data_IF_928227975914
#
_entry.id   IF_928227975914
#
_cell.length_a   1.000
_cell.length_b   1.000
_cell.length_c   1.000
_cell.angle_alpha   90.00
_cell.angle_beta   90.00
_cell.angle_gamma   90.00
#
_symmetry.space_group_name_H-M   'P 1'
#
loop_
_entity.id
_entity.type
_entity.pdbx_description
1 polymer ?
#
# COMPACT_ATOMS: atom_id res chain seq x y z
N UNK A 1 -28.69 61.03 10.20
CA UNK A 1 -27.68 60.36 10.68
C UNK A 1 -27.97 58.86 10.97
N UNK A 2 -27.14 58.13 10.48
CA UNK A 2 -27.52 56.52 10.76
C UNK A 2 -26.88 55.65 9.60
N UNK A 3 -25.44 54.90 9.95
CA UNK A 3 -24.82 54.23 8.82
C UNK A 3 -25.70 53.11 8.98
N UNK A 4 -26.24 52.25 7.94
CA UNK A 4 -25.75 51.34 7.35
C UNK A 4 -24.62 50.54 7.05
N UNK A 5 -24.14 49.39 7.96
CA UNK A 5 -22.40 48.50 7.99
C UNK A 5 -23.24 47.44 7.32
N UNK A 6 -23.06 47.30 6.18
CA UNK A 6 -23.26 45.63 5.58
C UNK A 6 -21.99 45.27 5.99
N UNK A 7 -22.31 43.71 6.79
CA UNK A 7 -21.05 42.90 7.34
C UNK A 7 -20.77 41.82 6.27
N UNK A 8 -19.98 42.05 5.03
CA UNK A 8 -19.21 40.41 4.02
C UNK A 8 -18.68 39.74 5.32
N UNK A 9 -18.86 38.76 5.86
CA UNK A 9 -18.16 37.80 6.57
C UNK A 9 -17.56 37.36 5.24
N UNK A 10 -16.88 37.51 4.95
CA UNK A 10 -15.96 36.46 3.65
C UNK A 10 -15.19 35.43 4.87
N UNK A 11 -15.34 34.11 4.57
CA UNK A 11 -14.76 33.21 5.51
C UNK A 11 -13.45 33.04 4.57
N UNK A 12 -12.35 33.27 4.28
CA UNK A 12 -11.41 32.83 4.00
C UNK A 12 -10.97 31.83 4.91
N UNK A 13 -11.35 30.33 4.30
CA UNK A 13 -10.86 29.57 4.61
C UNK A 13 -9.15 29.79 4.06
N UNK A 14 -8.15 29.92 4.65
CA UNK A 14 -6.76 29.71 4.63
C UNK A 14 -6.16 28.33 4.12
N UNK A 15 -6.44 28.12 2.85
CA UNK A 15 -5.69 26.94 2.14
C UNK A 15 -4.31 26.92 2.34
N UNK A 16 -3.97 26.99 3.58
CA UNK A 16 -1.78 27.08 3.74
C UNK A 16 -2.05 25.12 2.91
N UNK A 17 -1.68 25.52 1.06
CA UNK A 17 -1.36 24.12 0.89
C UNK A 17 0.36 24.19 1.73
N UNK A 18 0.29 22.52 2.84
CA UNK A 18 1.63 22.57 2.76
C UNK A 18 2.77 22.39 1.68
N UNK A 19 3.84 22.61 2.21
CA UNK A 19 4.71 22.38 0.59
C UNK A 19 4.47 20.31 0.36
N UNK A 20 4.61 20.22 -1.24
CA UNK A 20 4.55 18.59 -1.36
C UNK A 20 5.10 17.86 -0.99
N UNK A 21 4.72 16.54 -0.35
CA UNK A 21 5.35 15.36 0.28
C UNK A 21 5.82 16.34 1.73
N UNK A 22 5.49 17.19 2.42
CA UNK A 22 6.08 17.66 3.81
C UNK A 22 5.12 17.52 4.59
N UNK A 23 5.34 17.08 5.74
CA UNK A 23 3.91 16.61 6.92
C UNK A 23 4.70 17.78 8.49
N UNK A 24 3.46 18.56 8.84
CA UNK A 24 3.48 19.35 10.42
C UNK A 24 4.65 18.80 10.65
N UNK A 25 5.21 19.25 11.97
CA UNK A 25 5.30 18.24 13.37
C UNK A 25 4.53 17.99 14.25
N UNK A 26 3.56 18.16 14.57
CA UNK A 26 2.11 17.79 14.89
C UNK A 26 1.99 16.26 14.94
N UNK A 27 2.25 16.06 13.40
CA UNK A 27 1.58 15.06 12.67
C UNK A 27 2.65 13.26 13.31
N UNK A 28 4.45 13.99 13.82
CA UNK A 28 4.66 13.59 14.23
C UNK A 28 4.95 13.21 15.86
N UNK A 29 4.84 14.78 16.63
CA UNK A 29 5.23 14.53 17.84
C UNK A 29 3.60 13.89 18.54
N UNK A 30 2.43 13.54 17.79
CA UNK A 30 1.08 12.50 18.23
C UNK A 30 1.00 11.24 17.85
N UNK A 31 0.34 10.69 17.99
CA UNK A 31 -0.38 9.30 17.23
C UNK A 31 -0.69 10.23 15.86
N UNK A 32 -0.38 9.72 15.07
CA UNK A 32 -0.79 9.90 13.66
C UNK A 32 -1.38 8.39 12.47
N UNK A 33 -2.58 8.07 12.58
CA UNK A 33 -2.39 6.87 11.37
C UNK A 33 -3.46 7.45 10.92
N UNK A 34 -3.91 6.89 9.78
CA UNK A 34 -5.67 6.56 8.98
C UNK A 34 -4.99 6.85 7.21
N UNK A 35 -5.61 7.37 6.80
CA UNK A 35 -6.54 7.47 5.04
C UNK A 35 -5.73 8.69 4.92
N UNK A 36 -5.48 9.04 4.11
CA UNK A 36 -4.78 10.47 3.34
C UNK A 36 -5.06 10.72 2.09
N UNK A 37 -5.38 11.34 1.11
CA UNK A 37 -5.71 11.53 -0.30
C UNK A 37 -5.00 12.24 -0.83
N UNK A 38 -4.37 12.04 -1.74
CA UNK A 38 -3.51 12.90 -2.46
C UNK A 38 -3.55 13.75 -3.55
N UNK A 39 -3.48 14.88 -4.50
CA UNK A 39 -3.42 15.45 -5.17
C UNK A 39 -2.51 15.58 -6.53
N UNK A 40 -2.37 16.27 -7.01
CA UNK A 40 -0.69 16.79 -8.24
C UNK A 40 -0.23 17.16 -7.18
N UNK A 41 1.63 16.89 -7.56
CA UNK A 41 2.42 17.47 -7.29
C UNK A 41 2.59 17.06 -6.02
N UNK A 42 2.34 15.79 -5.38
CA UNK A 42 2.62 15.30 -4.05
C UNK A 42 1.56 16.31 -3.13
N UNK A 43 0.84 17.00 -3.11
CA UNK A 43 -0.16 17.70 -2.21
C UNK A 43 -1.13 16.40 -1.46
N UNK A 44 -1.23 16.79 -0.49
CA UNK A 44 -2.12 15.65 0.42
C UNK A 44 -3.22 16.54 1.03
N UNK A 45 -4.31 15.58 1.82
CA UNK A 45 -5.51 15.94 2.90
C UNK A 45 -5.56 14.47 3.67
N UNK A 46 -5.21 14.88 4.83
CA UNK A 46 -6.05 13.58 5.56
C UNK A 46 -7.44 13.75 5.95
N UNK A 47 -8.00 12.04 5.46
CA UNK A 47 -9.58 12.07 5.38
C UNK A 47 -10.03 11.90 6.94
N UNK A 48 -10.81 13.16 6.84
CA UNK A 48 -11.81 13.09 8.31
C UNK A 48 -13.21 12.49 8.56
N UNK A 49 -13.64 11.20 8.93
CA UNK A 49 -15.38 11.28 8.61
C UNK A 49 -15.92 12.48 8.79
N UNK A 50 -17.36 12.50 7.87
CA UNK A 50 -18.26 13.59 7.67
C UNK A 50 -17.69 14.49 6.92
N UNK A 51 -16.27 14.70 6.61
CA UNK A 51 -15.86 16.12 6.10
C UNK A 51 -15.49 16.01 4.65
N UNK A 52 -15.81 16.85 3.68
CA UNK A 52 -15.32 16.64 1.87
C UNK A 52 -13.91 16.89 2.68
N UNK A 53 -13.02 16.11 1.67
CA UNK A 53 -11.49 16.41 1.13
C UNK A 53 -11.73 16.58 -0.02
N UNK A 54 -10.48 17.30 -0.23
CA UNK A 54 -10.48 18.26 -1.69
C UNK A 54 -9.94 17.27 -2.92
N UNK A 55 -9.29 16.28 -2.78
CA UNK A 55 -9.16 15.28 -3.68
C UNK A 55 -9.68 13.99 -3.83
N UNK A 56 -10.62 14.02 -2.83
CA UNK A 56 -11.73 13.01 -2.90
C UNK A 56 -13.02 12.87 -3.61
N UNK A 57 -13.40 11.87 -4.34
CA UNK A 57 -14.70 12.00 -4.91
C UNK A 57 -15.00 10.27 -4.07
N UNK A 58 -16.62 10.24 -4.22
CA UNK A 58 -17.18 9.12 -3.59
C UNK A 58 -17.45 8.30 -5.16
N UNK A 59 -17.48 8.70 -6.05
CA UNK A 59 -17.79 7.99 -7.15
C UNK A 59 -16.64 7.50 -8.24
N UNK A 60 -15.44 8.05 -7.60
CA UNK A 60 -13.85 7.73 -8.39
C UNK A 60 -13.51 5.96 -7.99
N UNK A 61 -13.08 5.42 -8.80
CA UNK A 61 -12.19 4.66 -8.99
C UNK A 61 -11.22 5.04 -7.86
N UNK A 62 -10.45 3.73 -6.94
CA UNK A 62 -10.05 4.42 -5.74
C UNK A 62 -8.69 3.36 -5.92
N UNK A 63 -7.17 4.09 -5.72
CA UNK A 63 -6.16 3.07 -5.24
C UNK A 63 -5.48 3.71 -4.25
N UNK A 64 -5.34 2.58 -3.32
CA UNK A 64 -4.64 3.09 -2.02
C UNK A 64 -3.23 1.99 -1.69
N UNK A 65 -2.46 2.92 -1.79
CA UNK A 65 -1.25 2.47 -0.91
C UNK A 65 -1.00 2.61 0.65
N UNK A 66 -0.41 1.64 1.13
CA UNK A 66 -0.09 0.63 2.57
C UNK A 66 1.91 0.52 2.48
N UNK A 67 2.06 1.45 3.16
CA UNK A 67 3.40 1.48 3.00
C UNK A 67 4.24 0.05 4.34
N UNK A 68 5.57 0.19 4.26
CA UNK A 68 6.23 -1.20 4.89
C UNK A 68 6.68 -1.21 6.12
N UNK A 69 7.48 -1.39 6.78
CA UNK A 69 8.18 -0.68 8.19
C UNK A 69 9.21 -0.12 7.85
N UNK A 70 9.04 1.39 8.68
CA UNK A 70 9.56 2.37 8.96
C UNK A 70 10.43 2.93 9.80
N UNK A 71 11.36 2.49 9.78
CA UNK A 71 12.23 2.36 11.25
C UNK A 71 13.00 4.03 11.02
N UNK A 72 12.69 4.59 11.74
CA UNK A 72 13.59 6.01 12.37
C UNK A 72 12.59 6.97 11.55
N UNK A 73 11.62 6.69 10.54
CA UNK A 73 11.39 7.72 10.09
C UNK A 73 10.07 9.31 10.65
N UNK A 74 10.48 8.66 11.64
CA UNK A 74 9.17 9.54 12.49
C UNK A 74 10.09 10.44 13.28
N UNK A 75 11.84 10.03 13.90
CA UNK A 75 12.64 11.50 14.44
C UNK A 75 12.85 12.33 13.32
N UNK A 76 12.99 11.63 11.59
CA UNK A 76 13.42 12.21 10.58
C UNK A 76 12.33 13.12 10.22
N UNK A 77 11.11 12.88 10.76
CA UNK A 77 9.89 13.95 9.86
C UNK A 77 9.31 13.40 8.94
N UNK A 78 9.87 12.23 8.27
CA UNK A 78 9.10 11.68 7.21
C UNK A 78 8.49 10.45 6.88
N UNK A 79 8.02 10.69 5.41
CA UNK A 79 6.64 9.74 5.54
C UNK A 79 7.27 9.67 3.97
N UNK A 80 6.79 8.32 3.79
CA UNK A 80 6.67 7.73 2.29
C UNK A 80 5.34 8.68 1.45
N UNK A 81 5.57 9.48 0.33
CA UNK A 81 4.45 9.83 -0.39
C UNK A 81 4.69 9.37 -2.01
N UNK A 82 4.19 9.71 -3.07
CA UNK A 82 4.30 9.36 -4.34
C UNK A 82 5.28 10.23 -5.33
N UNK A 83 6.04 10.72 -4.64
CA UNK A 83 7.49 10.97 -5.15
C UNK A 83 8.51 9.84 -4.06
N UNK A 84 9.10 9.10 -4.95
CA UNK A 84 9.90 8.21 -4.38
C UNK A 84 11.69 8.20 -4.70
N UNK A 85 11.53 9.87 -5.15
CA UNK A 85 13.44 9.76 -5.49
C UNK A 85 14.29 9.34 -4.19
N UNK A 86 14.05 9.75 -3.40
CA UNK A 86 14.75 9.60 -2.12
C UNK A 86 15.01 8.12 -1.78
N UNK A 87 14.56 7.01 -2.45
CA UNK A 87 13.84 5.53 -2.06
C UNK A 87 14.91 4.67 -4.05
N UNK A 88 15.06 5.74 -4.32
CA UNK A 88 16.05 5.04 -5.60
C UNK A 88 15.12 5.27 -6.70
N UNK A 89 13.57 5.54 -6.61
CA UNK A 89 12.75 6.14 -7.62
C UNK A 89 13.28 6.60 -8.52
N UNK A 90 12.35 7.51 -9.44
CA UNK A 90 12.80 8.90 -10.67
C UNK A 90 11.98 9.53 -9.62
N UNK A 91 12.60 11.09 -9.72
CA UNK A 91 12.10 12.24 -9.56
C UNK A 91 10.63 12.67 -10.43
N UNK A 92 9.57 11.87 -9.71
CA UNK A 92 8.28 12.11 -10.55
C UNK A 92 7.23 12.00 -9.43
N UNK A 93 6.05 12.64 -9.81
CA UNK A 93 4.28 12.19 -8.99
C UNK A 93 4.06 11.09 -9.51
N UNK A 94 4.21 10.21 -8.80
CA UNK A 94 3.65 8.65 -9.65
C UNK A 94 2.05 8.50 -9.49
N UNK A 95 2.07 9.76 -8.46
CA UNK A 95 0.14 9.55 -8.81
C UNK A 95 -0.27 10.40 -9.84
N UNK A 96 0.23 11.18 -10.58
CA UNK A 96 -0.33 11.86 -11.79
C UNK A 96 -0.77 11.03 -12.97
N UNK A 97 -0.40 9.97 -13.09
CA UNK A 97 -0.76 8.88 -14.42
C UNK A 97 -2.30 8.21 -13.64
N UNK A 98 -2.56 8.16 -12.66
CA UNK A 98 -3.45 7.58 -11.88
C UNK A 98 -4.86 8.86 -11.78
N UNK A 99 -4.72 10.04 -11.48
CA UNK A 99 -5.09 10.99 -11.10
C UNK A 99 -5.79 11.57 -12.48
N UNK A 100 -4.88 11.64 -13.52
CA UNK A 100 -5.68 12.12 -14.96
C UNK A 100 -6.38 10.37 -15.47
N UNK A 101 -6.46 9.68 -15.14
CA UNK A 101 -7.45 8.35 -15.49
C UNK A 101 -8.64 8.50 -14.45
N UNK A 102 -8.71 9.85 -13.42
CA UNK A 102 -9.75 10.10 -12.52
C UNK A 102 -9.65 8.91 -11.35
N UNK A 103 -8.97 8.52 -10.74
CA UNK A 103 -8.90 8.06 -9.86
C UNK A 103 -8.61 8.75 -8.67
N UNK A 104 -9.21 8.24 -7.54
CA UNK A 104 -8.88 8.68 -5.75
C UNK A 104 -7.53 8.11 -5.96
N UNK A 105 -6.65 8.38 -5.43
CA UNK A 105 -4.79 8.49 -5.00
C UNK A 105 -5.06 8.42 -3.29
N UNK A 106 -4.34 7.47 -2.81
CA UNK A 106 -4.58 7.57 -1.25
C UNK A 106 -2.98 6.53 -0.22
N UNK A 107 -2.87 6.94 0.85
CA UNK A 107 -2.04 6.15 1.54
C UNK A 107 -2.69 5.82 2.79
N UNK A 108 -2.37 4.80 3.51
CA UNK A 108 -3.71 4.49 4.36
C UNK A 108 -2.34 4.29 5.68
N UNK A 109 -1.82 5.36 6.18
CA UNK A 109 -0.65 5.33 6.82
C UNK A 109 -0.83 4.96 8.28
N UNK A 110 0.30 4.06 8.68
CA UNK A 110 0.67 3.61 10.20
C UNK A 110 2.19 3.88 10.14
N UNK A 111 2.61 4.58 9.95
CA UNK A 111 4.59 4.87 10.08
C UNK A 111 4.71 4.92 11.53
N UNK A 112 4.35 5.46 12.35
CA UNK A 112 4.57 5.59 14.21
C UNK A 112 4.33 4.46 14.31
N UNK A 113 3.48 3.71 14.39
CA UNK A 113 3.48 2.01 14.55
C UNK A 113 4.20 1.37 13.88
N UNK A 114 4.65 1.32 12.70
CA UNK A 114 5.66 0.62 11.99
C UNK A 114 7.45 1.49 12.23
N UNK A 115 7.49 2.52 12.59
CA UNK A 115 9.12 3.20 13.17
C UNK A 115 8.93 2.31 14.37
N UNK A 116 9.89 1.23 14.33
CA UNK A 116 9.99 0.10 15.49
C UNK A 116 11.52 -0.28 14.95
N UNK A 117 12.50 -0.32 15.90
CA UNK A 117 13.59 -1.22 15.70
C UNK A 117 14.02 -1.92 15.15
N UNK A 118 13.30 -3.70 15.48
CA UNK A 118 12.98 -4.56 14.65
C UNK A 118 11.56 -4.60 14.53
N UNK A 119 11.60 -5.37 12.99
CA UNK A 119 10.77 -5.57 11.83
C UNK A 119 9.92 -6.50 12.77
N UNK A 120 10.12 -7.43 13.01
CA UNK A 120 8.93 -8.36 13.91
C UNK A 120 8.24 -7.62 15.16
N UNK A 121 8.68 -6.54 15.59
CA UNK A 121 7.99 -6.00 16.57
C UNK A 121 6.86 -5.07 15.96
N UNK A 122 6.89 -4.19 14.74
CA UNK A 122 5.93 -3.98 13.57
C UNK A 122 5.21 -4.69 13.22
N UNK A 123 5.39 -6.11 12.61
CA UNK A 123 4.75 -7.45 12.05
C UNK A 123 3.56 -7.43 13.21
N UNK A 124 3.78 -7.67 14.65
CA UNK A 124 3.32 -8.17 15.65
C UNK A 124 1.59 -7.33 15.62
N UNK A 125 2.06 -6.02 15.85
CA UNK A 125 0.92 -4.99 15.69
C UNK A 125 -0.13 -5.11 15.14
N UNK A 126 0.28 -5.37 13.81
CA UNK A 126 -0.90 -5.99 12.66
C UNK A 126 -1.92 -6.80 12.89
N UNK A 127 -1.43 -7.83 13.83
CA UNK A 127 -2.23 -8.93 13.89
C UNK A 127 -2.35 -9.00 15.64
N UNK A 128 -1.93 -8.41 16.16
CA UNK A 128 -2.43 -8.65 18.07
C UNK A 128 -1.61 -7.35 18.63
N UNK A 129 -2.82 -6.45 19.14
CA UNK A 129 -2.78 -5.78 20.56
C UNK A 129 -1.61 -5.42 21.71
N UNK A 130 -1.45 -7.16 21.69
CA UNK A 130 -0.83 -7.65 22.87
C UNK A 130 0.31 -8.35 22.48
N UNK A 131 0.83 -8.42 21.58
CA UNK A 131 2.34 -8.87 21.12
C UNK A 131 3.48 -8.50 21.83
N UNK A 132 4.36 -8.85 21.52
CA UNK A 132 6.01 -9.09 22.28
C UNK A 132 6.16 -7.55 22.98
N UNK A 133 5.45 -5.56 22.32
CA UNK A 133 6.20 -4.55 22.69
C UNK A 133 5.14 -4.07 22.64
N UNK A 134 3.71 -5.02 22.55
CA UNK A 134 2.10 -4.41 22.52
C UNK A 134 1.95 -3.16 21.75
N UNK A 135 1.10 -2.71 21.43
CA UNK A 135 0.44 -1.46 20.95
C UNK A 135 2.01 -0.20 21.61
N UNK A 136 2.80 0.26 20.82
CA UNK A 136 3.17 1.55 20.89
C UNK A 136 3.25 2.24 19.35
N UNK A 137 3.38 3.09 19.72
CA UNK A 137 4.06 4.23 18.35
C UNK A 137 5.55 5.18 19.18
N UNK A 138 5.83 5.74 18.01
CA UNK A 138 6.99 6.52 18.61
C UNK A 138 6.66 7.96 17.97
N UNK A 139 7.21 8.72 18.82
CA UNK A 139 6.98 10.11 18.38
C UNK A 139 8.73 10.64 17.63
N UNK A 140 8.71 12.07 17.42
CA UNK A 140 9.51 12.91 16.61
C UNK A 140 11.26 12.75 17.54
N UNK A 141 10.95 13.07 18.85
CA UNK A 141 11.78 12.48 19.81
C UNK A 141 12.53 11.57 20.10
N UNK A 142 11.90 10.50 19.10
CA UNK A 142 12.84 8.93 19.10
C UNK A 142 11.81 8.04 20.65
N UNK A 143 11.46 8.78 21.75
CA UNK A 143 10.24 8.01 22.57
C UNK A 143 9.19 7.61 22.12
N UNK A 144 9.04 6.03 22.99
CA UNK A 144 8.31 5.19 22.55
C UNK A 144 6.60 5.58 23.34
N UNK A 145 5.41 5.77 22.74
CA UNK A 145 4.25 5.59 24.00
C UNK A 145 3.24 4.75 24.02
N UNK A 146 2.41 4.57 24.77
CA UNK A 146 1.71 3.54 24.66
C UNK A 146 0.45 3.80 23.33
N UNK A 147 0.39 2.65 22.79
CA UNK A 147 -0.83 2.39 21.99
C UNK A 147 -2.31 2.56 22.17
N UNK A 148 -3.49 2.51 21.26
CA UNK A 148 -4.43 1.88 21.86
C UNK A 148 -4.91 0.59 22.14
N UNK A 149 -5.81 -0.15 22.27
CA UNK A 149 -5.72 -1.62 22.46
C UNK A 149 -6.40 -2.36 21.32
N UNK A 150 -5.87 -1.71 20.38
CA UNK A 150 -6.60 -2.01 18.98
C UNK A 150 -5.70 -2.13 18.16
N UNK A 151 -5.42 -3.08 17.08
CA UNK A 151 -4.62 -3.55 16.45
C UNK A 151 -4.35 -2.82 14.89
N UNK A 152 -3.28 -2.36 14.56
CA UNK A 152 -2.91 -1.78 12.86
C UNK A 152 -4.21 -2.20 12.41
N UNK A 153 -4.47 -3.47 12.08
CA UNK A 153 -5.52 -4.02 11.50
C UNK A 153 -6.88 -3.14 11.41
N UNK A 154 -7.21 -3.72 13.01
CA UNK A 154 -8.15 -2.82 13.44
C UNK A 154 -8.63 -1.48 12.85
N UNK A 155 -7.36 -0.75 13.37
CA UNK A 155 -7.59 0.94 13.61
C UNK A 155 -7.80 1.07 11.87
N UNK A 156 -7.00 0.71 11.41
CA UNK A 156 -6.82 0.96 9.40
C UNK A 156 -8.59 0.62 9.36
N UNK A 157 -8.75 -0.90 9.35
CA UNK A 157 -10.37 -0.93 8.86
C UNK A 157 -11.65 0.08 9.48
N UNK A 158 -10.68 0.79 10.29
CA UNK A 158 -11.88 1.77 10.93
C UNK A 158 -11.97 2.64 10.20
N UNK A 159 -10.68 2.91 9.93
CA UNK A 159 -10.18 4.17 9.13
C UNK A 159 -10.53 4.59 7.84
N UNK A 160 -10.72 3.08 7.27
CA UNK A 160 -11.21 3.08 5.94
C UNK A 160 -12.74 2.60 5.92
N UNK A 161 -13.32 2.46 6.79
CA UNK A 161 -14.99 2.08 6.85
C UNK A 161 -15.07 3.54 6.95
N UNK A 162 -15.02 4.54 7.56
CA UNK A 162 -15.31 5.85 8.17
C UNK A 162 -15.31 7.10 6.92
N UNK A 163 -13.86 6.82 6.61
CA UNK A 163 -14.30 8.37 5.85
C UNK A 163 -14.13 7.65 4.23
N UNK A 164 -14.42 6.02 4.04
CA UNK A 164 -15.34 5.91 2.51
C UNK A 164 -16.51 5.52 2.76
N UNK A 165 -16.91 5.65 3.69
CA UNK A 165 -18.68 5.96 3.53
C UNK A 165 -19.40 6.61 3.08
N UNK A 166 -20.12 5.95 2.31
CA UNK A 166 -20.97 6.29 1.19
C UNK A 166 -20.45 6.02 -0.12
N UNK A 167 -18.71 5.58 -0.53
CA UNK A 167 -18.35 5.47 -1.62
C UNK A 167 -18.87 4.74 -2.58
N UNK A 168 -19.61 4.96 -3.96
CA UNK A 168 -19.85 4.84 -4.78
C UNK A 168 -19.71 4.32 -6.41
N UNK A 169 -18.38 4.24 -6.12
CA UNK A 169 -17.58 4.22 -7.78
C UNK A 169 -17.30 2.79 -7.68
N UNK A 170 -16.44 2.02 -8.45
CA UNK A 170 -16.53 1.22 -9.52
C UNK A 170 -15.68 0.21 -9.43
N UNK A 171 -14.41 0.78 -8.25
CA UNK A 171 -13.29 0.27 -8.97
C UNK A 171 -12.04 0.37 -7.20
N UNK A 172 -11.91 -0.63 -6.28
CA UNK A 172 -10.78 -0.43 -5.06
C UNK A 172 -9.51 -0.97 -5.45
N UNK A 173 -8.64 -0.43 -5.69
CA UNK A 173 -7.20 -1.17 -5.17
C UNK A 173 -6.54 -1.12 -4.03
N UNK A 174 -6.19 -1.82 -3.82
CA UNK A 174 -4.85 -1.79 -2.35
C UNK A 174 -4.12 -1.76 -2.55
N UNK A 175 -2.48 -1.92 -2.54
CA UNK A 175 -1.20 -1.69 -2.54
C UNK A 175 -0.52 -1.95 -2.13
N UNK A 176 0.30 -3.34 -1.16
CA UNK A 176 0.85 -3.25 0.45
C UNK A 176 2.53 -3.47 -0.44
N UNK A 177 3.02 -2.79 0.12
CA UNK A 177 4.50 -3.02 0.39
C UNK A 177 5.46 -3.55 1.42
N UNK A 178 6.13 -4.27 1.43
CA UNK A 178 7.09 -5.11 2.79
C UNK A 178 6.23 -5.50 3.56
N UNK A 179 6.11 -5.23 4.71
CA UNK A 179 5.35 -5.44 5.57
C UNK A 179 3.37 -5.33 5.56
N UNK A 180 3.40 -3.89 4.95
CA UNK A 180 2.14 -3.17 4.25
C UNK A 180 1.47 -4.03 3.47
N UNK A 181 2.13 -5.14 2.92
CA UNK A 181 1.52 -6.33 2.70
C UNK A 181 0.16 -7.62 3.26
N UNK A 182 1.12 -7.79 4.40
CA UNK A 182 0.08 -8.05 5.57
C UNK A 182 -1.02 -7.05 5.99
N UNK A 183 -0.81 -6.20 6.08
CA UNK A 183 -2.18 -4.67 6.29
C UNK A 183 -3.07 -4.99 5.38
N UNK A 184 -2.37 -5.13 3.96
CA UNK A 184 -3.55 -5.11 2.76
C UNK A 184 -4.36 -6.60 2.68
N UNK A 185 -3.77 -7.15 3.52
CA UNK A 185 -4.28 -8.54 3.39
C UNK A 185 -5.45 -8.69 4.75
N UNK A 186 -5.09 -8.47 5.63
CA UNK A 186 -5.64 -8.02 6.74
C UNK A 186 -6.67 -7.19 6.42
N UNK A 187 -6.85 -6.22 6.47
CA UNK A 187 -7.61 -4.90 5.72
C UNK A 187 -8.72 -5.63 4.51
N UNK A 188 -8.35 -5.87 3.75
CA UNK A 188 -9.53 -6.43 3.03
C UNK A 188 -9.95 -7.99 3.35
N UNK A 189 -9.35 -8.68 4.28
CA UNK A 189 -9.96 -9.66 5.09
C UNK A 189 -11.53 -9.16 5.92
N UNK A 190 -11.11 -7.65 6.74
CA UNK A 190 -11.75 -7.30 7.35
C UNK A 190 -13.13 -7.03 7.00
N UNK A 191 -12.83 -6.04 5.61
CA UNK A 191 -13.90 -5.70 4.45
C UNK A 191 -14.91 -7.24 4.15
N UNK A 192 -14.51 -7.55 3.96
CA UNK A 192 -15.08 -8.96 3.09
C UNK A 192 -15.79 -9.79 4.37
N UNK A 193 -15.28 -10.11 4.96
CA UNK A 193 -16.18 -9.98 6.16
C UNK A 193 -16.83 -8.98 7.35
N UNK A 194 -16.86 -8.13 6.85
CA UNK A 194 -17.95 -7.02 7.37
C UNK A 194 -18.97 -7.05 6.31
N UNK A 195 -18.60 -6.99 5.15
CA UNK A 195 -19.55 -7.04 3.82
C UNK A 195 -20.55 -8.44 3.94
N UNK A 196 -20.14 -9.81 4.37
CA UNK A 196 -20.44 -11.07 4.35
C UNK A 196 -21.48 -10.83 5.33
N UNK A 197 -20.97 -10.30 6.31
CA UNK A 197 -22.11 -9.73 7.30
C UNK A 197 -23.08 -8.89 7.43
N UNK A 198 -23.48 -7.85 6.34
CA UNK A 198 -24.41 -6.77 6.22
C UNK A 198 -23.94 -5.69 6.54
N UNK A 199 -22.83 -5.68 7.40
CA UNK A 199 -22.28 -4.36 7.89
C UNK A 199 -21.62 -3.30 7.12
N UNK A 200 -21.53 -3.74 6.01
CA UNK A 200 -20.31 -2.75 5.34
C UNK A 200 -21.03 -3.11 3.68
N UNK A 201 -20.59 -1.91 2.46
CA UNK A 201 -21.63 -2.04 1.60
C UNK A 201 -20.49 -3.18 0.66
N UNK A 202 -20.91 -3.54 -0.48
CA UNK A 202 -19.86 -4.85 -1.07
C UNK A 202 -18.94 -3.61 -1.69
N UNK A 203 -19.63 -2.25 -2.80
CA UNK A 203 -18.69 -1.69 -3.40
C UNK A 203 -17.49 -1.17 -2.83
N UNK A 204 -17.47 -1.12 -1.18
CA UNK A 204 -16.12 -1.08 -0.37
C UNK A 204 -15.10 -2.51 -0.63
N UNK A 205 -15.47 -3.68 -0.87
CA UNK A 205 -14.70 -4.63 -1.09
C UNK A 205 -13.45 -4.40 -2.53
N UNK A 206 -11.94 -4.41 -1.67
CA UNK A 206 -11.12 -4.12 -2.88
C UNK A 206 -11.58 -4.93 -4.03
N UNK A 207 -10.94 -4.93 -5.36
CA UNK A 207 -11.34 -5.69 -6.82
C UNK A 207 -10.27 -6.17 -6.69
N UNK A 208 -9.05 -5.62 -6.51
CA UNK A 208 -7.21 -5.80 -6.99
C UNK A 208 -6.44 -5.80 -6.01
N UNK A 209 -5.80 -6.83 -5.24
CA UNK A 209 -4.96 -6.30 -4.19
C UNK A 209 -3.06 -6.57 -4.98
N UNK A 210 -2.67 -5.65 -4.89
CA UNK A 210 -1.23 -5.80 -5.34
C UNK A 210 -0.08 -5.76 -4.00
N UNK A 211 0.68 -7.10 -4.43
CA UNK A 211 1.44 -7.20 -3.04
C UNK A 211 3.14 -6.88 -3.68
N UNK A 212 3.47 -5.50 -3.23
CA UNK A 212 4.43 -4.92 -3.82
C UNK A 212 6.27 -5.44 -3.02
N UNK A 213 6.68 -6.08 -2.98
CA UNK A 213 7.77 -6.76 -2.58
C UNK A 213 7.55 -7.49 -1.21
N UNK A 214 6.68 -8.51 -1.09
CA UNK A 214 6.02 -8.76 0.07
C UNK A 214 6.88 -9.94 1.06
N UNK A 215 6.88 -9.30 2.92
CA UNK A 215 7.92 -9.56 3.73
C UNK A 215 6.74 -9.95 4.34
N UNK A 216 7.17 -11.78 5.28
CA UNK A 216 6.45 -12.49 6.19
C UNK A 216 7.74 -12.72 6.63
N UNK A 217 7.81 -12.61 8.01
CA UNK A 217 8.96 -13.20 8.85
C UNK A 217 8.73 -14.36 9.32
N UNK A 218 10.16 -15.40 9.66
CA UNK A 218 10.09 -16.55 9.30
C UNK A 218 9.53 -17.24 11.32
N UNK A 219 8.80 -18.93 11.25
CA UNK A 219 8.72 -18.72 12.61
C UNK A 219 7.14 -18.42 13.12
N UNK A 220 6.60 -19.68 13.48
CA UNK A 220 5.48 -19.32 14.44
C UNK A 220 5.49 -17.96 15.34
N UNK A 221 4.19 -17.42 15.61
CA UNK A 221 3.98 -16.36 16.16
C UNK A 221 3.55 -16.89 17.87
N UNK A 222 3.47 -16.57 19.21
CA UNK A 222 2.76 -16.77 20.56
C UNK A 222 1.19 -16.08 20.18
N UNK A 223 1.79 -14.79 19.24
CA UNK A 223 0.30 -13.59 19.38
C UNK A 223 -0.35 -13.92 18.05
N UNK A 224 -0.07 -15.14 17.90
CA UNK A 224 -1.01 -15.55 16.78
C UNK A 224 -1.44 -17.02 16.69
N UNK A 225 -1.60 -17.59 17.60
CA UNK A 225 -1.91 -18.77 18.39
C UNK A 225 -0.67 -19.69 17.77
N UNK A 226 0.64 -19.56 17.93
CA UNK A 226 1.47 -20.13 16.96
C UNK A 226 1.32 -20.71 15.90
N UNK A 227 0.45 -19.93 14.70
CA UNK A 227 0.94 -19.81 13.66
C UNK A 227 1.91 -19.01 13.09
N UNK A 228 2.17 -19.20 11.89
CA UNK A 228 3.16 -17.92 11.34
C UNK A 228 2.33 -16.89 10.12
N UNK A 229 2.71 -16.03 10.43
CA UNK A 229 2.42 -15.21 9.44
C UNK A 229 2.46 -15.10 8.58
N UNK A 230 2.89 -16.01 7.30
CA UNK A 230 2.79 -16.79 6.28
C UNK A 230 1.69 -17.06 5.58
N UNK A 231 1.45 -18.17 6.89
CA UNK A 231 0.79 -18.67 6.77
C UNK A 231 -0.86 -18.74 7.05
N UNK A 232 -0.80 -17.73 7.51
CA UNK A 232 -2.40 -16.76 8.25
C UNK A 232 -2.99 -16.23 7.06
N UNK A 233 -1.59 -14.93 5.90
CA UNK A 233 -1.99 -14.54 4.89
C UNK A 233 -2.11 -15.37 3.66
N UNK A 234 -1.73 -16.71 3.74
CA UNK A 234 -2.13 -17.40 2.50
C UNK A 234 -3.70 -17.98 2.72
N UNK A 235 -4.21 -18.68 3.83
CA UNK A 235 -5.59 -18.86 4.36
C UNK A 235 -6.63 -17.57 3.89
N UNK A 236 -6.09 -16.15 4.49
CA UNK A 236 -7.26 -15.10 3.94
C UNK A 236 -7.17 -14.98 2.53
N UNK A 237 -6.18 -15.35 1.90
CA UNK A 237 -6.01 -14.86 0.28
C UNK A 237 -6.39 -15.69 -0.40
N UNK A 238 -6.39 -17.16 0.62
CA UNK A 238 -7.57 -18.08 -0.90
C UNK A 238 -8.78 -18.18 -0.58
N UNK A 239 -9.76 -17.37 0.87
CA UNK A 239 -10.97 -17.33 1.04
C UNK A 239 -11.35 -15.95 0.56
N UNK A 240 -10.26 -14.63 0.39
CA UNK A 240 -10.73 -14.11 -0.82
C UNK A 240 -10.93 -14.02 -1.74
N UNK A 241 -9.89 -14.71 -2.70
CA UNK A 241 -10.06 -14.73 -3.84
C UNK A 241 -11.02 -16.47 -4.43
N UNK A 242 -11.38 -16.96 -3.24
CA UNK A 242 -12.85 -17.47 -3.19
C UNK A 242 -14.11 -16.75 -3.68
N UNK A 243 -14.06 -15.34 -3.12
CA UNK A 243 -15.10 -14.23 -3.45
C UNK A 243 -14.65 -13.41 -4.36
N UNK A 244 -13.36 -13.63 -5.45
CA UNK A 244 -13.51 -13.39 -6.51
C UNK A 244 -12.66 -11.75 -6.62
N UNK A 245 -11.69 -11.90 -5.68
CA UNK A 245 -10.43 -10.58 -5.50
C UNK A 245 -9.27 -11.39 -6.12
N UNK A 246 -9.00 -10.12 -6.98
CA UNK A 246 -7.68 -10.41 -8.07
C UNK A 246 -6.44 -10.32 -7.01
N UNK A 247 -5.49 -11.01 -6.98
CA UNK A 247 -4.25 -10.61 -6.18
C UNK A 247 -3.28 -10.65 -7.58
N UNK A 248 -2.13 -10.00 -6.82
CA UNK A 248 -0.99 -9.74 -7.94
C UNK A 248 0.25 -9.37 -7.20
N UNK A 249 1.20 -10.12 -7.40
CA UNK A 249 2.32 -9.84 -6.49
C UNK A 249 3.64 -9.32 -7.61
N UNK A 250 4.56 -8.93 -6.90
CA UNK A 250 6.03 -8.14 -7.29
C UNK A 250 6.81 -8.61 -6.90
N UNK A 251 7.65 -8.77 -6.60
CA UNK A 251 9.24 -9.00 -6.01
C UNK A 251 10.64 -8.98 -7.37
N UNK A 252 11.18 -7.78 -6.32
CA UNK A 252 11.96 -7.53 -6.77
C UNK A 252 13.49 -7.14 -6.06
N UNK A 253 13.46 -7.63 -4.96
CA UNK A 253 14.56 -7.98 -4.41
C UNK A 253 14.33 -9.36 -3.29
N UNK A 254 15.68 -9.46 -2.95
CA UNK A 254 15.95 -11.03 -2.03
C UNK A 254 15.16 -11.13 -0.38
N UNK A 255 14.87 -9.84 -0.16
CA UNK A 255 14.19 -9.68 1.35
C UNK A 255 13.21 -10.29 1.77
N UNK A 256 12.42 -11.02 0.44
CA UNK A 256 11.76 -11.91 0.74
C UNK A 256 11.82 -13.68 0.74
N UNK A 257 13.50 -13.65 0.80
CA UNK A 257 14.00 -14.77 0.47
C UNK A 257 15.30 -14.92 1.12
N UNK A 258 15.64 -14.16 1.84
CA UNK A 258 16.77 -14.98 2.84
C UNK A 258 16.66 -15.44 3.91
N UNK A 259 17.01 -16.22 3.89
CA UNK A 259 16.77 -17.37 4.84
C UNK A 259 16.88 -17.09 6.94
N UNK A 260 17.64 -15.95 7.21
CA UNK A 260 17.88 -15.17 8.49
C UNK A 260 16.66 -14.44 8.84
N UNK A 261 15.67 -14.03 8.08
CA UNK A 261 14.59 -12.82 8.60
C UNK A 261 13.35 -12.79 7.72
N UNK A 262 13.55 -13.26 6.26
CA UNK A 262 11.85 -13.38 5.83
C UNK A 262 11.78 -14.71 4.98
N UNK A 263 10.11 -15.14 5.03
CA UNK A 263 9.90 -16.23 4.09
C UNK A 263 9.40 -15.69 3.01
N UNK A 264 10.04 -16.73 1.79
CA UNK A 264 9.57 -16.48 0.41
C UNK A 264 7.96 -17.10 0.17
N UNK A 265 7.21 -17.75 1.03
CA UNK A 265 5.82 -18.25 0.67
C UNK A 265 5.81 -18.43 -0.38
N UNK A 266 6.39 -19.40 -0.70
CA UNK A 266 5.86 -19.65 -2.96
C UNK A 266 4.30 -20.04 -2.60
N UNK A 267 3.49 -20.65 -1.65
CA UNK A 267 2.56 -20.81 -1.77
C UNK A 267 1.51 -20.19 -1.41
N UNK A 268 1.58 -18.81 -1.06
CA UNK A 268 1.19 -17.59 -1.22
C UNK A 268 1.47 -17.03 -2.93
N UNK A 269 2.81 -17.13 -2.93
CA UNK A 269 3.04 -16.67 -4.63
C UNK A 269 2.14 -17.44 -5.19
N UNK A 270 1.73 -18.17 -5.10
CA UNK A 270 1.20 -19.10 -6.09
C UNK A 270 0.08 -19.07 -6.36
N UNK A 271 -0.78 -18.07 -5.23
CA UNK A 271 -1.81 -18.02 -5.53
C UNK A 271 -2.21 -16.29 -6.00
N UNK A 272 -1.24 -15.74 -6.73
CA UNK A 272 -1.10 -14.41 -7.24
C UNK A 272 -0.85 -14.49 -8.55
N UNK A 273 -1.51 -13.72 -9.35
CA UNK A 273 -0.15 -13.01 -10.68
C UNK A 273 0.98 -12.57 -10.47
N UNK A 274 1.84 -13.58 -9.80
CA UNK A 274 3.16 -13.40 -9.80
C UNK A 274 4.29 -12.93 -10.44
N UNK A 275 5.00 -11.64 -10.70
CA UNK A 275 6.02 -11.29 -11.23
C UNK A 275 7.47 -10.74 -10.39
N UNK A 276 8.35 -11.44 -11.12
CA UNK A 276 9.96 -11.56 -10.39
C UNK A 276 10.41 -9.95 -11.64
N UNK A 277 10.73 -9.31 -11.01
CA UNK A 277 11.37 -7.92 -11.41
C UNK A 277 12.94 -7.69 -11.09
N UNK A 278 13.54 -7.91 -12.17
CA UNK A 278 15.08 -7.51 -12.09
C UNK A 278 15.47 -6.19 -12.58
N UNK A 279 15.75 -5.20 -10.79
CA UNK A 279 16.10 -4.09 -10.83
C UNK A 279 17.59 -3.86 -11.28
N UNK A 280 18.23 -4.51 -12.05
CA UNK A 280 20.07 -4.56 -12.67
C UNK A 280 20.39 -3.75 -13.03
N UNK A 281 19.64 -2.34 -13.05
CA UNK A 281 20.18 -1.22 -12.52
C UNK A 281 20.61 -0.42 -10.85
N UNK A 282 19.99 -1.37 -10.36
CA UNK A 282 20.85 -1.63 -8.65
C UNK A 282 21.91 -2.54 -8.68
N UNK A 283 22.88 -2.15 -8.24
CA UNK A 283 24.02 -3.23 -8.14
C UNK A 283 23.48 -4.41 -6.82
N UNK A 284 24.16 -5.38 -6.94
CA UNK A 284 23.62 -6.48 -5.77
C UNK A 284 23.59 -5.78 -4.46
N UNK A 285 24.43 -5.74 -3.89
CA UNK A 285 24.40 -4.91 -1.92
C UNK A 285 23.17 -3.98 -2.28
N UNK A 286 22.49 -3.14 -3.42
CA UNK A 286 21.40 -1.78 -2.88
C UNK A 286 20.28 -2.60 -2.53
N UNK A 287 19.87 -3.78 -1.49
CA UNK A 287 18.83 -4.78 -1.32
C UNK A 287 17.74 -3.66 -0.97
N UNK A 288 17.76 -2.23 -0.29
CA UNK A 288 16.82 -1.37 0.36
C UNK A 288 16.07 -1.08 -1.26
N UNK A 289 17.48 -0.48 -1.94
CA UNK A 289 16.59 0.09 -3.18
C UNK A 289 15.94 -0.87 -3.63
N UNK A 290 16.31 -1.96 -4.05
CA UNK A 290 15.60 -2.99 -4.77
C UNK A 290 14.20 -3.69 -3.97
N UNK A 291 14.54 -3.46 -2.92
CA UNK A 291 13.25 -3.99 -1.96
C UNK A 291 11.87 -2.59 -2.01
N UNK A 292 12.63 -1.32 -2.45
CA UNK A 292 11.35 -0.24 -2.43
C UNK A 292 11.50 -0.26 -4.12
N UNK A 293 12.07 -0.65 -5.47
CA UNK A 293 11.60 -0.82 -6.58
C UNK A 293 10.28 -1.13 -7.02
N UNK A 294 10.26 -2.16 -6.03
CA UNK A 294 8.46 -3.03 -6.38
C UNK A 294 7.07 -1.69 -6.24
N UNK A 295 7.20 -0.86 -5.26
CA UNK A 295 6.69 0.19 -5.26
C UNK A 295 6.52 1.10 -6.48
N UNK A 296 7.65 1.54 -6.77
CA UNK A 296 7.36 3.12 -7.67
C UNK A 296 7.44 2.56 -8.85
N UNK A 297 7.84 1.02 -9.48
CA UNK A 297 7.99 0.43 -10.72
C UNK A 297 6.43 0.14 -11.16
N UNK A 298 5.75 -0.62 -9.89
CA UNK A 298 4.14 -0.45 -10.17
C UNK A 298 3.34 1.01 -10.47
N UNK A 299 3.40 1.65 -9.40
CA UNK A 299 3.08 3.19 -9.48
C UNK A 299 2.96 3.28 -10.75
N UNK A 300 4.47 3.53 -11.89
CA UNK A 300 4.74 4.12 -12.85
C UNK A 300 3.99 3.67 -14.12
N UNK A 301 4.27 2.22 -13.31
CA UNK A 301 3.94 1.11 -14.89
C UNK A 301 2.53 1.72 -15.20
N UNK A 302 1.63 2.24 -14.58
CA UNK A 302 0.46 2.63 -15.16
C UNK A 302 0.31 3.97 -16.01
N UNK A 303 1.23 4.50 -16.33
CA UNK A 303 1.42 5.61 -16.79
C UNK A 303 1.91 4.77 -18.55
N UNK A 304 2.00 3.80 -18.95
CA UNK A 304 2.39 2.58 -19.95
C UNK A 304 1.35 1.86 -20.30
N UNK A 305 1.48 1.13 -21.67
CA UNK A 305 0.86 0.20 -22.26
C UNK A 305 0.98 -0.81 -21.52
N UNK A 306 0.05 -2.02 -21.10
CA UNK A 306 0.75 -3.25 -20.77
C UNK A 306 2.04 -3.61 -20.91
N UNK A 307 2.69 -4.17 -20.37
CA UNK A 307 4.11 -4.87 -21.00
C UNK A 307 3.75 -6.71 -21.78
N UNK A 308 4.69 -6.50 -22.80
CA UNK A 308 3.68 -7.84 -23.24
C UNK A 308 5.05 -9.38 -23.25
N UNK A 309 4.12 -10.62 -22.46
CA UNK A 309 4.81 -11.38 -22.58
C UNK A 309 6.03 -11.86 -24.34
N UNK A 310 7.16 -12.05 -24.15
CA UNK A 310 8.49 -11.66 -25.14
C UNK A 310 7.61 -13.26 -25.61
N UNK A 311 7.98 -12.87 -27.28
CA UNK A 311 7.61 -13.68 -28.27
C UNK A 311 5.95 -14.51 -28.63
N UNK A 312 5.10 -13.13 -27.83
CA UNK A 312 3.74 -13.60 -28.22
C UNK A 312 2.84 -11.82 -28.43
N UNK A 313 1.13 -11.53 -28.30
CA UNK A 313 0.74 -10.88 -28.20
C UNK A 313 0.25 -10.49 -26.82
N UNK A 314 0.16 -11.18 -25.93
CA UNK A 314 -0.27 -11.38 -24.62
C UNK A 314 0.23 -10.51 -23.58
N UNK A 315 -0.31 -9.76 -22.93
CA UNK A 315 0.07 -8.68 -22.46
C UNK A 315 0.59 -9.77 -20.84
N UNK A 316 1.61 -9.03 -20.21
CA UNK A 316 2.53 -9.16 -19.11
C UNK A 316 1.37 -8.56 -17.76
N UNK A 317 1.81 -8.65 -16.22
CA UNK A 317 0.98 -8.05 -14.98
C UNK A 317 1.53 -6.74 -15.15
N UNK A 318 0.95 -5.38 -15.22
CA UNK A 318 1.51 -4.35 -14.95
C UNK A 318 0.29 -3.23 -14.22
N UNK A 319 0.30 -2.36 -12.86
CA UNK A 319 -0.85 -1.77 -13.05
C UNK A 319 -1.66 -1.56 -14.07
N UNK A 320 -1.44 -1.17 -15.10
CA UNK A 320 -2.09 -0.91 -16.75
C UNK A 320 -2.99 -2.28 -16.62
N UNK A 321 -2.37 -3.42 -16.54
CA UNK A 321 -3.39 -4.28 -17.20
C UNK A 321 -4.30 -4.64 -16.74
N UNK A 322 -5.45 -5.06 -17.48
CA UNK A 322 -6.86 -5.63 -17.13
C UNK A 322 -6.90 -6.31 -16.09
N UNK A 323 -7.94 -6.01 -15.37
CA UNK A 323 -8.45 -7.01 -13.92
C UNK A 323 -8.63 -8.45 -14.68
N UNK A 324 -9.42 -8.54 -15.71
CA UNK A 324 -9.56 -9.78 -16.49
C UNK A 324 -8.00 -10.46 -17.06
N UNK A 325 -7.04 -9.74 -17.13
CA UNK A 325 -6.16 -10.50 -17.49
C UNK A 325 -5.29 -10.70 -16.46
N UNK A 326 -4.88 -9.97 -15.33
CA UNK A 326 -4.40 -10.51 -14.18
C UNK A 326 -4.98 -11.58 -13.50
N UNK A 327 -6.69 -11.93 -13.77
CA UNK A 327 -7.56 -12.77 -12.82
C UNK A 327 -6.78 -14.32 -14.06
N UNK A 328 -6.63 -14.25 -15.42
CA UNK A 328 -6.25 -15.00 -15.89
C UNK A 328 -4.34 -15.38 -15.47
N UNK A 329 -3.61 -14.30 -15.51
CA UNK A 329 -2.74 -15.18 -15.06
C UNK A 329 -2.23 -15.44 -12.95
N UNK A 330 -2.99 -14.58 -12.47
CA UNK A 330 -3.50 -15.09 -10.82
C UNK A 330 -3.96 -16.70 -10.81
N UNK A 331 -4.71 -17.36 -12.14
CA UNK A 331 -5.08 -18.54 -12.13
C UNK A 331 -4.55 -19.74 -12.98
N UNK A 332 -3.15 -19.10 -13.61
CA UNK A 332 -2.30 -19.59 -14.16
C UNK A 332 -1.42 -20.55 -13.39
N UNK A 333 -0.55 -21.60 -14.38
CA UNK A 333 0.31 -22.04 -13.35
C UNK A 333 1.94 -21.75 -13.35
N UNK A 334 2.34 -20.75 -14.05
CA UNK A 334 3.52 -19.64 -14.42
C UNK A 334 3.16 -18.12 -13.88
N UNK A 335 4.76 -18.03 -13.61
CA UNK A 335 5.21 -16.91 -13.50
C UNK A 335 5.62 -16.06 -14.17
N UNK A 336 5.68 -14.42 -14.30
CA UNK A 336 6.13 -13.74 -15.08
C UNK A 336 7.87 -13.60 -14.22
N UNK A 337 8.74 -13.68 -15.50
CA UNK A 337 10.23 -12.99 -15.06
C UNK A 337 10.03 -12.24 -15.92
N UNK A 338 10.71 -10.41 -15.46
CA UNK A 338 11.65 -9.69 -16.64
C UNK A 338 12.28 -9.90 -17.14
N UNK A 339 12.19 -9.59 -18.39
CA UNK A 339 13.10 -10.17 -19.79
C UNK A 339 13.94 -9.05 -20.14
N UNK A 340 13.52 -8.18 -20.72
CA UNK A 340 13.72 -6.73 -21.58
C UNK A 340 13.36 -5.59 -20.01
N UNK A 341 14.33 -4.38 -20.37
CA UNK A 341 14.03 -3.24 -18.96
C UNK A 341 14.58 -3.38 -17.83
N UNK A 342 15.25 -4.44 -17.65
CA UNK A 342 15.75 -4.76 -16.48
C UNK A 342 16.85 -3.68 -15.88
N UNK A 343 17.52 -3.31 -17.26
CA UNK A 343 18.75 -2.31 -16.83
C UNK A 343 18.53 -0.72 -16.24
N UNK A 344 16.87 -0.39 -16.66
CA UNK A 344 16.50 0.62 -17.06
C UNK A 344 15.30 0.90 -15.96
N UNK A 345 15.34 2.14 -15.24
CA UNK A 345 14.31 2.28 -14.46
C UNK A 345 13.05 2.43 -14.97
N UNK A 346 12.90 3.05 -15.76
CA UNK A 346 11.51 3.15 -16.65
C UNK A 346 10.58 2.05 -17.43
N UNK A 347 9.76 1.83 -16.51
CA UNK A 347 8.66 0.27 -16.70
C UNK A 347 8.18 0.10 -17.93
N UNK A 348 8.82 1.51 -19.42
CA UNK A 348 8.28 1.60 -20.67
C UNK A 348 8.49 0.62 -21.72
N UNK A 349 9.79 0.23 -21.50
CA UNK A 349 10.60 -0.78 -22.33
C UNK A 349 10.81 -2.55 -21.50
N UNK A 350 9.64 -2.77 -20.48
CA UNK A 350 9.78 -4.05 -19.72
C UNK A 350 8.95 -5.16 -20.84
N UNK A 351 9.40 -6.10 -20.68
CA UNK A 351 8.91 -7.08 -20.86
C UNK A 351 9.05 -8.18 -20.25
N UNK A 352 8.21 -9.57 -20.51
CA UNK A 352 8.45 -10.41 -19.51
C UNK A 352 8.52 -12.16 -20.58
N UNK A 353 9.25 -13.02 -19.70
CA UNK A 353 8.58 -14.49 -19.84
C UNK A 353 7.84 -15.16 -18.88
N UNK A 354 7.21 -15.83 -19.08
CA UNK A 354 6.67 -16.68 -18.40
C UNK A 354 7.72 -17.78 -17.93
N UNK A 355 7.25 -18.59 -16.83
CA UNK A 355 8.34 -19.38 -16.37
C UNK A 355 6.89 -20.20 -15.67
N UNK A 356 7.73 -21.74 -15.09
CA UNK A 356 6.63 -22.31 -14.20
C UNK A 356 7.25 -22.29 -12.59
N UNK A 357 5.83 -21.60 -11.90
CA UNK A 357 5.55 -21.57 -10.58
C UNK A 357 6.50 -22.19 -9.74
#
# INVERSE_FOLDING_TARGET
>A
MRKLILLCLLCFSSLLHAAPGVFPDSTFNNLDYGLYWFGYGDTWQKAVPGQSNAYYGASKPTVIYIHGWQNGTTVRKDRETFNREGAGGPALDLADAWLRAGYNVGVLYWNQFADEGEVTDAEAKIWSATGPRAMRWRNSSGVYASGPSQTVGDLLFKSYKDNMAGYSGSNIRILGHSLGNQVAIVLSKKISDAVTAGTLNSKLLPKRVALLDPFYSNNAKSWLGNQWTGAVSRTYVSELKGKGIIFEAYRSSPVTSTIFIGDANPGLMNMTAFSELKPWYFNATQITEKHNAAVWHYLWSYSFNPPLITGTSNQAASAKTSDSRITTLMNGTQKLVHDQGAYTKEPSDDNFKLQAR
#
